data_IF_220427340175
#
_entry.id   IF_220427340175
#
_cell.length_a   1.000
_cell.length_b   1.000
_cell.length_c   1.000
_cell.angle_alpha   90.00
_cell.angle_beta   90.00
_cell.angle_gamma   90.00
#
_symmetry.space_group_name_H-M   'P 1'
#
loop_
_entity.id
_entity.type
_entity.pdbx_description
1 polymer ?
#
# COMPACT_ATOMS: atom_id res chain seq x y z
N UNK A 1 -10.14 -5.73 -16.37
CA UNK A 1 -10.65 -6.28 -15.87
C UNK A 1 -12.31 -5.29 -15.55
N UNK A 2 -13.23 -5.67 -15.99
CA UNK A 2 -14.37 -4.63 -15.83
C UNK A 2 -15.25 -4.54 -14.31
N UNK A 3 -15.00 -3.32 -14.00
CA UNK A 3 -15.97 -2.71 -12.58
C UNK A 3 -16.59 -1.94 -12.48
N UNK A 4 -17.70 -2.07 -11.87
CA UNK A 4 -19.04 -1.27 -11.88
C UNK A 4 -18.91 -0.22 -10.78
N UNK A 5 -18.86 1.19 -10.95
CA UNK A 5 -18.42 1.98 -10.44
C UNK A 5 -19.59 2.57 -9.72
N UNK A 6 -20.41 2.55 -8.44
CA UNK A 6 -20.99 3.24 -8.11
C UNK A 6 -21.66 4.64 -8.05
N UNK A 7 -22.60 5.24 -7.69
CA UNK A 7 -22.42 6.72 -7.79
C UNK A 7 -21.85 7.24 -6.30
N UNK A 8 -21.05 8.19 -6.22
CA UNK A 8 -20.49 8.71 -5.10
C UNK A 8 -19.88 9.93 -5.06
N UNK A 9 -20.32 10.90 -4.30
CA UNK A 9 -20.31 12.79 -4.46
C UNK A 9 -20.32 12.78 -5.71
N UNK A 10 -19.23 13.17 -6.45
CA UNK A 10 -18.92 14.14 -7.60
C UNK A 10 -18.77 12.75 -9.41
N UNK A 11 -18.64 11.60 -8.46
CA UNK A 11 -18.27 10.46 -9.95
C UNK A 11 -19.66 9.57 -10.03
N UNK A 12 -20.68 9.75 -11.09
CA UNK A 12 -21.47 9.65 -11.66
C UNK A 12 -21.58 7.84 -11.65
N UNK A 13 -22.50 6.92 -11.50
CA UNK A 13 -22.42 5.80 -12.16
C UNK A 13 -22.07 5.49 -13.14
N UNK A 14 -21.14 4.42 -13.74
CA UNK A 14 -20.01 4.03 -14.84
C UNK A 14 -19.18 3.02 -14.46
N UNK A 15 -19.20 2.35 -15.46
CA UNK A 15 -17.81 1.11 -15.61
C UNK A 15 -16.79 1.58 -16.71
N UNK A 16 -15.73 1.03 -15.75
CA UNK A 16 -14.69 1.61 -15.64
C UNK A 16 -13.42 -0.10 -16.09
N UNK A 17 -13.15 -0.10 -17.18
CA UNK A 17 -11.86 -1.02 -17.96
C UNK A 17 -10.66 -1.18 -17.03
N UNK A 18 -10.30 -1.65 -16.29
CA UNK A 18 -8.93 -1.30 -15.84
C UNK A 18 -7.96 -2.54 -16.25
N UNK A 19 -7.20 -2.51 -17.77
CA UNK A 19 -5.95 -2.85 -17.80
C UNK A 19 -5.19 -3.51 -16.40
N UNK A 20 -4.49 -5.19 -16.74
CA UNK A 20 -3.90 -6.03 -16.22
C UNK A 20 -2.38 -5.26 -15.33
N UNK A 21 -1.52 -4.77 -16.60
CA UNK A 21 -0.47 -3.86 -16.26
C UNK A 21 -0.83 -2.59 -15.72
N UNK A 22 -0.50 -1.15 -16.28
CA UNK A 22 -0.74 0.23 -15.58
C UNK A 22 -1.94 0.82 -16.17
N UNK A 23 -2.70 0.98 -15.17
CA UNK A 23 -4.16 2.11 -15.53
C UNK A 23 -3.67 3.57 -15.08
N UNK A 24 -3.52 4.52 -15.58
CA UNK A 24 -3.05 6.19 -15.67
C UNK A 24 -4.62 6.86 -15.22
N UNK A 25 -4.87 7.49 -14.31
CA UNK A 25 -6.15 8.14 -13.83
C UNK A 25 -5.41 9.80 -13.83
N UNK A 26 -5.75 10.49 -15.09
CA UNK A 26 -5.31 12.05 -15.18
C UNK A 26 -6.07 13.59 -14.88
N UNK A 27 -6.52 14.33 -14.67
CA UNK A 27 -7.03 15.30 -14.53
C UNK A 27 -6.79 16.13 -14.03
N UNK A 28 -7.49 17.36 -13.73
CA UNK A 28 -7.26 18.78 -13.21
C UNK A 28 -7.84 18.58 -11.61
N UNK A 29 -7.12 19.41 -11.06
CA UNK A 29 -7.69 19.65 -9.71
C UNK A 29 -9.09 19.18 -9.18
N UNK A 30 -9.92 18.86 -8.18
CA UNK A 30 -11.07 18.74 -8.02
C UNK A 30 -11.75 18.10 -9.00
N UNK A 31 -11.17 17.13 -10.21
CA UNK A 31 -11.63 16.46 -10.78
C UNK A 31 -12.65 15.53 -10.65
N UNK A 32 -12.59 14.92 -9.34
CA UNK A 32 -13.09 13.64 -8.59
C UNK A 32 -12.01 12.43 -8.67
N UNK A 33 -10.49 12.76 -9.15
CA UNK A 33 -9.85 11.33 -9.45
C UNK A 33 -9.49 10.78 -7.77
N UNK A 34 -9.58 11.59 -7.02
CA UNK A 34 -9.12 10.69 -5.68
C UNK A 34 -10.78 10.04 -5.22
N UNK A 35 -11.55 11.02 -5.51
CA UNK A 35 -13.23 10.33 -5.08
C UNK A 35 -13.17 8.99 -5.90
N UNK A 36 -12.88 8.99 -7.05
CA UNK A 36 -12.95 7.49 -8.00
C UNK A 36 -12.16 6.62 -7.72
N UNK A 37 -10.75 7.03 -7.29
CA UNK A 37 -9.84 6.17 -7.05
C UNK A 37 -10.26 5.23 -5.58
N UNK A 38 -10.90 5.83 -4.43
CA UNK A 38 -11.96 5.51 -3.51
C UNK A 38 -12.65 4.71 -3.81
N UNK A 39 -13.54 4.92 -4.65
CA UNK A 39 -14.84 4.32 -5.32
C UNK A 39 -14.12 2.58 -5.70
N UNK A 40 -12.85 2.75 -6.48
CA UNK A 40 -12.70 1.84 -7.63
C UNK A 40 -12.30 0.41 -6.02
N UNK A 41 -11.47 0.95 -4.88
CA UNK A 41 -10.98 0.51 -3.59
C UNK A 41 -12.11 -0.29 -3.24
N UNK A 42 -13.21 0.35 -2.79
CA UNK A 42 -14.66 -0.17 -2.27
C UNK A 42 -14.88 -1.22 -3.02
N UNK A 43 -14.83 -1.20 -3.86
CA UNK A 43 -15.28 -2.36 -4.86
C UNK A 43 -14.44 -3.67 -4.56
N UNK A 44 -12.97 -3.31 -4.92
CA UNK A 44 -12.41 -4.50 -4.00
C UNK A 44 -11.95 -4.96 -2.92
N UNK A 45 -12.52 -4.51 -1.99
CA UNK A 45 -12.97 -4.61 -0.71
C UNK A 45 -14.19 -5.16 -0.41
N UNK A 46 -15.30 -4.65 -1.15
CA UNK A 46 -16.65 -5.45 -0.60
C UNK A 46 -16.49 -6.91 -0.99
N UNK A 47 -15.57 -6.86 -2.49
CA UNK A 47 -15.60 -8.32 -3.44
C UNK A 47 -14.48 -9.35 -2.41
N UNK A 48 -13.31 -8.71 -1.50
CA UNK A 48 -12.25 -9.34 -0.76
C UNK A 48 -13.50 -9.64 1.09
N UNK A 49 -14.10 -8.96 1.11
CA UNK A 49 -15.41 -9.16 2.40
C UNK A 49 -16.18 -10.39 2.23
N UNK A 50 -16.60 -10.54 0.38
CA UNK A 50 -17.90 -11.50 0.30
C UNK A 50 -16.79 -12.67 -0.14
N UNK A 51 -15.43 -12.95 -0.54
CA UNK A 51 -14.38 -13.96 -0.38
C UNK A 51 -14.55 -14.74 0.53
N UNK A 52 -14.16 -13.75 1.42
CA UNK A 52 -14.11 -14.00 2.96
C UNK A 52 -14.97 -15.02 3.88
N UNK A 53 -15.96 -14.37 3.31
CA UNK A 53 -17.53 -15.27 3.78
C UNK A 53 -17.53 -15.99 3.18
N UNK A 54 -17.04 -16.46 1.87
CA UNK A 54 -17.39 -17.62 1.22
C UNK A 54 -16.42 -18.54 1.63
N UNK A 55 -15.25 -18.07 2.35
CA UNK A 55 -13.50 -18.81 2.08
C UNK A 55 -13.20 -18.99 1.01
N UNK A 56 -13.11 -18.22 0.22
CA UNK A 56 -12.40 -17.78 -1.29
C UNK A 56 -11.32 -17.07 -1.45
N UNK A 57 -10.14 -17.25 -2.54
CA UNK A 57 -8.90 -16.65 -2.55
C UNK A 57 -9.66 -15.16 -2.64
N UNK A 58 -9.01 -14.28 -2.32
CA UNK A 58 -9.28 -12.48 -2.56
C UNK A 58 -8.32 -11.84 -2.88
N UNK A 59 -8.68 -10.98 -4.13
CA UNK A 59 -7.58 -10.02 -4.68
C UNK A 59 -7.96 -8.49 -3.35
N UNK A 60 -6.04 -8.71 -3.41
CA UNK A 60 -6.07 -7.41 -2.15
C UNK A 60 -5.79 -5.96 -3.51
N UNK A 61 -6.82 -4.91 -2.89
CA UNK A 61 -6.20 -3.22 -3.29
C UNK A 61 -5.84 -2.92 -2.12
N UNK A 62 -4.76 -1.63 -2.57
CA UNK A 62 -4.02 -1.27 -1.36
C UNK A 62 -4.18 0.25 -2.39
N UNK A 63 -5.06 1.04 -1.45
CA UNK A 63 -5.03 2.68 -1.84
C UNK A 63 -3.16 3.76 -0.88
N UNK A 64 -2.70 4.18 -1.84
CA UNK A 64 -1.53 4.40 -1.49
C UNK A 64 -1.18 6.59 -2.22
N UNK A 65 -1.75 7.06 -0.94
CA UNK A 65 -1.28 8.30 -1.42
C UNK A 65 -0.07 8.63 -1.48
N UNK A 66 0.53 9.35 -2.67
CA UNK A 66 1.69 9.71 -2.36
C UNK A 66 2.01 10.74 -2.18
N UNK A 67 1.17 11.38 -0.95
CA UNK A 67 1.46 13.12 -0.28
C UNK A 67 2.50 12.59 0.97
N UNK A 68 3.24 13.63 1.03
CA UNK A 68 4.32 13.94 1.78
C UNK A 68 3.97 13.39 3.16
N UNK A 69 4.93 12.46 3.90
CA UNK A 69 4.43 12.19 5.38
C UNK A 69 4.61 13.55 5.65
N UNK A 70 3.46 14.48 6.29
CA UNK A 70 3.52 14.91 7.84
C UNK A 70 3.68 14.92 8.75
N UNK A 71 4.85 14.56 9.21
CA UNK A 71 5.40 14.06 10.92
C UNK A 71 4.23 14.41 11.78
N UNK A 72 3.52 13.26 12.01
CA UNK A 72 2.14 13.44 12.91
C UNK A 72 3.10 12.53 14.77
N UNK A 73 2.84 13.53 15.34
CA UNK A 73 3.09 13.58 16.69
C UNK A 73 2.26 12.68 17.36
N UNK A 74 1.19 11.29 16.48
CA UNK A 74 0.88 10.44 17.01
C UNK A 74 1.31 9.04 18.00
N UNK A 75 0.98 9.34 19.36
CA UNK A 75 1.40 7.54 19.66
C UNK A 75 0.33 6.92 19.41
N UNK A 76 0.64 5.77 18.84
CA UNK A 76 -0.49 4.88 18.66
C UNK A 76 0.19 3.13 18.42
N UNK A 77 -0.54 2.08 18.38
CA UNK A 77 -0.19 0.74 18.37
C UNK A 77 -0.09 -0.01 16.76
N UNK A 78 0.80 -0.85 17.01
CA UNK A 78 1.36 -1.26 15.95
C UNK A 78 0.44 -2.36 14.78
N UNK A 79 1.24 -2.30 13.62
CA UNK A 79 0.07 -2.85 12.74
C UNK A 79 -0.25 -4.22 12.25
N UNK A 80 0.09 -4.88 13.19
CA UNK A 80 0.35 -6.33 13.39
C UNK A 80 -1.23 -7.11 13.17
N UNK A 81 -1.67 -7.15 12.38
CA UNK A 81 -3.31 -7.51 12.24
C UNK A 81 -3.52 -8.74 12.46
N UNK A 82 -4.59 -9.71 12.49
CA UNK A 82 -4.68 -11.06 13.24
C UNK A 82 -5.42 -11.65 11.86
N UNK A 83 -7.01 -11.28 10.88
CA UNK A 83 -7.22 -11.68 10.30
C UNK A 83 -7.69 -10.74 9.16
N UNK A 84 -8.69 -10.57 8.21
CA UNK A 84 -9.26 -9.65 6.93
C UNK A 84 -10.26 -9.00 7.74
N UNK A 85 -10.60 -9.30 8.45
CA UNK A 85 -11.72 -8.12 8.93
C UNK A 85 -11.02 -6.95 9.72
N UNK A 86 -9.77 -7.46 10.18
CA UNK A 86 -9.19 -6.55 11.12
C UNK A 86 -8.38 -5.79 9.63
N UNK A 87 -7.53 -6.86 8.76
CA UNK A 87 -7.01 -5.64 7.57
C UNK A 87 -8.03 -4.94 6.97
N UNK A 88 -8.89 -5.04 6.48
CA UNK A 88 -10.38 -4.35 5.19
C UNK A 88 -10.75 -2.83 6.79
N UNK A 89 -10.77 -3.29 7.66
CA UNK A 89 -11.09 -2.48 9.10
C UNK A 89 -9.83 -1.20 8.93
N UNK A 90 -8.95 -1.82 9.09
CA UNK A 90 -7.44 -1.06 9.09
C UNK A 90 -6.93 0.37 7.80
N UNK A 91 -7.47 -0.83 6.77
CA UNK A 91 -7.24 0.63 5.42
C UNK A 91 -8.34 1.25 5.38
N UNK A 92 -9.87 1.12 5.86
CA UNK A 92 -10.81 2.17 5.91
C UNK A 92 -9.79 3.35 7.05
N UNK A 93 -9.58 2.99 8.23
CA UNK A 93 -9.20 3.98 9.19
C UNK A 93 -7.71 4.97 8.66
N UNK A 94 -6.83 4.37 7.96
CA UNK A 94 -5.71 4.51 7.25
C UNK A 94 -6.53 5.26 6.11
N UNK A 95 -7.43 5.67 5.20
CA UNK A 95 -8.48 7.19 4.80
C UNK A 95 -8.18 8.16 5.44
N UNK A 96 -8.55 8.08 7.28
CA UNK A 96 -8.60 9.25 7.74
C UNK A 96 -7.48 10.06 7.94
N UNK A 97 -6.71 9.26 8.39
CA UNK A 97 -4.93 9.79 8.41
C UNK A 97 -4.28 8.67 7.81
N UNK A 98 -3.80 9.24 6.90
CA UNK A 98 -2.76 8.36 5.82
C UNK A 98 -1.14 9.27 6.47
N UNK A 99 -1.18 9.62 7.02
CA UNK A 99 0.60 10.37 7.24
C UNK A 99 0.60 9.62 8.51
N UNK A 100 0.10 9.72 9.37
CA UNK A 100 -0.22 8.49 10.87
C UNK A 100 0.62 6.92 10.27
N UNK A 101 -0.46 6.87 9.41
CA UNK A 101 -0.47 5.08 8.96
C UNK A 101 0.76 4.56 8.12
N UNK A 102 1.26 5.74 6.95
CA UNK A 102 2.42 5.65 5.99
C UNK A 102 3.81 5.76 7.23
N UNK A 103 3.78 6.29 8.18
CA UNK A 103 4.57 6.10 9.63
C UNK A 103 4.84 5.17 10.11
N UNK A 104 3.78 4.13 10.77
CA UNK A 104 3.87 3.16 11.19
C UNK A 104 4.39 1.80 10.39
N UNK A 105 3.92 2.25 8.81
CA UNK A 105 4.09 1.07 8.15
C UNK A 105 5.85 0.86 8.09
N UNK A 106 6.45 2.16 7.88
CA UNK A 106 7.95 2.18 7.41
C UNK A 106 8.52 1.86 9.03
N UNK A 107 7.92 2.37 10.33
CA UNK A 107 8.55 1.89 11.65
C UNK A 107 8.87 0.41 11.71
N UNK A 108 7.17 -0.02 11.54
CA UNK A 108 7.36 -1.56 11.66
C UNK A 108 8.30 -2.30 10.46
N UNK A 109 8.49 -1.82 9.13
CA UNK A 109 9.33 -2.54 8.15
C UNK A 109 10.71 -2.50 8.55
N UNK A 110 10.84 -0.94 8.54
CA UNK A 110 12.37 -0.70 8.50
C UNK A 110 12.74 -1.45 9.96
N UNK A 111 12.20 -2.19 11.21
CA UNK A 111 12.73 -2.35 11.88
C UNK A 111 12.84 -3.62 11.78
N UNK A 112 13.14 -4.49 10.43
CA UNK A 112 13.67 -5.61 9.89
C UNK A 112 14.84 -4.79 9.26
N UNK A 113 16.17 -5.19 9.07
CA UNK A 113 17.37 -5.20 8.23
C UNK A 113 17.38 -5.37 6.70
N UNK A 114 16.61 -6.46 6.64
CA UNK A 114 16.38 -7.04 5.59
C UNK A 114 15.60 -6.70 4.84
N UNK A 115 14.12 -5.71 5.05
CA UNK A 115 13.62 -5.35 4.16
C UNK A 115 14.18 -3.92 4.25
N UNK A 116 14.63 -3.09 5.05
CA UNK A 116 15.63 -1.97 5.20
C UNK A 116 16.79 -2.02 3.86
N UNK A 117 17.59 -2.50 3.86
CA UNK A 117 18.84 -3.11 3.12
C UNK A 117 17.85 -3.12 1.42
N UNK A 118 16.95 -3.84 1.95
CA UNK A 118 16.43 -4.02 0.17
C UNK A 118 15.55 -2.88 -0.51
N UNK A 119 14.93 -2.08 0.24
CA UNK A 119 14.53 -0.69 0.31
C UNK A 119 15.89 0.40 -0.30
N UNK A 120 17.17 -0.06 0.33
CA UNK A 120 17.99 0.82 -0.22
C UNK A 120 18.48 0.68 -1.12
N UNK A 121 18.75 -0.54 -1.49
CA UNK A 121 19.00 -1.18 -3.05
C UNK A 121 18.13 -0.91 -4.16
N UNK A 122 16.99 -0.92 -3.91
CA UNK A 122 15.69 -0.34 -4.92
C UNK A 122 16.13 0.86 -5.34
N UNK A 123 15.76 1.22 -3.77
CA UNK A 123 16.13 3.07 -4.60
C UNK A 123 17.66 3.55 -5.06
N UNK A 124 18.70 2.29 -4.37
CA UNK A 124 20.00 2.77 -5.86
C UNK A 124 20.09 2.31 -7.10
N UNK A 125 18.83 1.15 -7.26
CA UNK A 125 18.28 1.07 -8.83
C UNK A 125 18.07 1.74 -9.83
N UNK A 126 16.59 2.41 -9.04
CA UNK A 126 15.86 3.32 -9.59
C UNK A 126 16.83 4.80 -9.98
N UNK A 127 17.09 5.08 -8.91
CA UNK A 127 17.47 7.21 -8.69
C UNK A 127 19.24 6.95 -9.30
N UNK A 128 20.16 5.76 -9.12
CA UNK A 128 21.30 5.63 -8.96
C UNK A 128 22.02 6.72 -8.15
N UNK A 129 21.56 6.67 -6.78
CA UNK A 129 21.70 7.18 -5.42
C UNK A 129 21.76 6.32 -4.38
N UNK A 130 23.10 6.23 -3.80
CA UNK A 130 23.11 5.72 -2.32
C UNK A 130 22.41 6.31 -1.22
N UNK A 131 21.74 6.12 -0.85
CA UNK A 131 20.80 6.72 0.18
C UNK A 131 21.85 5.90 1.51
N UNK A 132 22.34 6.61 2.01
CA UNK A 132 23.29 6.80 3.46
C UNK A 132 22.37 6.15 4.40
N UNK A 133 21.08 7.19 4.54
CA UNK A 133 20.13 7.33 5.70
C UNK A 133 19.16 7.74 5.32
N UNK A 134 17.71 6.68 5.36
CA UNK A 134 16.35 6.90 4.97
C UNK A 134 15.88 7.28 6.37
N UNK A 135 16.18 7.55 7.12
CA UNK A 135 16.04 8.59 8.56
C UNK A 135 15.66 10.22 8.04
N UNK A 136 17.24 10.48 7.24
CA UNK A 136 17.30 11.70 7.07
C UNK A 136 15.97 12.08 5.76
N UNK A 137 16.15 13.54 5.63
CA UNK A 137 14.63 13.83 4.38
C UNK A 137 15.39 13.83 3.29
N UNK A 138 14.44 12.81 2.60
CA UNK A 138 14.90 12.60 1.21
C UNK A 138 14.27 13.49 0.03
N UNK A 139 14.33 13.42 -1.29
CA UNK A 139 13.60 14.08 -2.43
C UNK A 139 12.35 13.70 -2.26
N UNK A 140 10.89 14.33 -2.60
CA UNK A 140 9.83 13.94 -3.09
C UNK A 140 9.58 12.76 -3.58
N UNK A 141 10.56 12.55 -4.49
CA UNK A 141 10.25 10.95 -5.85
C UNK A 141 10.80 10.30 -4.91
N UNK A 142 12.01 10.26 -3.84
CA UNK A 142 12.19 8.82 -3.26
C UNK A 142 11.54 8.62 -1.99
N UNK A 143 10.79 9.50 -1.14
CA UNK A 143 9.84 8.89 -0.34
C UNK A 143 8.43 8.57 -0.94
N UNK A 144 8.31 9.07 -2.27
CA UNK A 144 7.01 8.58 -2.66
C UNK A 144 7.51 6.76 -3.14
N UNK A 145 8.45 6.60 -3.66
CA UNK A 145 8.95 5.46 -3.63
C UNK A 145 9.00 4.34 -2.96
N UNK A 146 9.73 4.81 -2.00
CA UNK A 146 9.65 4.23 -0.68
C UNK A 146 8.39 3.84 -0.43
N UNK A 147 7.79 4.86 -0.09
CA UNK A 147 6.18 4.85 0.63
C UNK A 147 5.70 3.55 -0.21
N UNK A 148 5.34 3.81 -1.31
CA UNK A 148 5.16 2.50 -2.49
C UNK A 148 5.49 1.36 -1.89
N UNK A 149 6.23 0.95 -1.83
CA UNK A 149 7.10 0.02 -1.50
C UNK A 149 6.89 -0.54 -0.68
N UNK A 150 6.92 0.35 0.63
CA UNK A 150 6.42 -0.58 1.84
C UNK A 150 5.29 -0.72 2.17
N UNK A 151 4.30 -0.13 1.06
CA UNK A 151 2.91 0.08 1.34
C UNK A 151 2.42 -1.93 0.18
N UNK A 152 3.01 -2.22 -0.71
CA UNK A 152 3.18 -3.25 -0.97
C UNK A 152 3.38 -4.31 -0.20
N UNK A 153 5.08 -4.42 0.35
CA UNK A 153 5.69 -5.35 1.52
C UNK A 153 4.60 -5.56 2.92
N UNK A 154 3.66 -4.05 3.10
CA UNK A 154 2.62 -4.43 4.46
C UNK A 154 1.90 -5.11 3.28
N UNK A 155 1.03 -4.78 2.80
CA UNK A 155 0.11 -5.66 2.31
C UNK A 155 0.25 -6.94 1.77
N UNK A 156 1.72 -7.58 1.35
CA UNK A 156 1.32 -8.86 1.25
C UNK A 156 1.89 -9.77 2.61
N UNK A 157 2.49 -8.89 3.41
CA UNK A 157 3.61 -9.26 5.03
C UNK A 157 2.68 -9.30 5.93
N UNK A 158 1.45 -8.81 5.82
CA UNK A 158 0.11 -8.50 6.91
C UNK A 158 0.01 -9.14 7.80
N UNK A 159 -0.49 -10.57 7.28
CA UNK A 159 -0.74 -11.58 8.43
C UNK A 159 0.20 -12.55 8.96
N UNK A 160 2.17 -12.12 8.60
CA UNK A 160 2.92 -12.86 8.73
C UNK A 160 3.88 -12.23 9.71
N UNK A 161 4.09 -12.64 10.74
CA UNK A 161 5.36 -11.91 11.73
C UNK A 161 6.94 -11.99 10.61
N UNK A 162 7.21 -10.61 10.75
CA UNK A 162 8.61 -10.37 9.83
C UNK A 162 9.90 -9.95 10.67
N UNK A 163 9.65 -9.80 12.14
CA UNK A 163 9.98 -9.39 13.33
C UNK A 163 11.52 -9.98 13.32
N UNK A 164 11.71 -11.38 13.19
CA UNK A 164 12.79 -12.28 12.74
C UNK A 164 13.06 -12.63 11.17
N UNK A 165 12.37 -12.21 10.52
CA UNK A 165 12.09 -12.52 8.84
C UNK A 165 13.76 -12.66 8.45
N UNK A 166 14.19 -13.78 7.66
CA UNK A 166 15.82 -14.07 7.07
C UNK A 166 15.70 -13.42 5.60
N UNK A 167 16.97 -13.20 5.30
CA UNK A 167 16.93 -12.86 3.87
C UNK A 167 16.05 -13.81 2.79
N UNK A 168 16.32 -15.37 3.18
CA UNK A 168 16.11 -16.45 2.23
C UNK A 168 14.35 -16.20 2.26
N UNK A 169 13.67 -16.07 3.20
CA UNK A 169 12.35 -16.20 4.10
C UNK A 169 11.83 -15.38 2.44
N UNK A 170 12.17 -14.07 3.50
CA UNK A 170 11.36 -12.73 2.77
C UNK A 170 11.84 -12.76 0.67
N UNK A 171 12.97 -12.73 0.38
CA UNK A 171 12.66 -13.33 -1.52
C UNK A 171 11.66 -14.57 -1.84
N UNK A 172 11.81 -15.62 -0.61
CA UNK A 172 11.38 -16.66 -1.06
C UNK A 172 9.93 -16.58 -1.71
N UNK A 173 9.30 -15.53 -0.28
CA UNK A 173 7.82 -15.06 -0.12
C UNK A 173 7.59 -13.88 -1.67
N UNK A 174 8.24 -12.90 -1.77
CA UNK A 174 8.59 -12.03 -2.78
C UNK A 174 7.95 -12.87 -4.39
N UNK A 175 8.94 -13.94 -4.04
CA UNK A 175 8.65 -14.95 -5.37
C UNK A 175 7.31 -15.76 -5.37
N UNK A 176 6.90 -16.48 -4.71
CA UNK A 176 5.64 -17.17 -3.93
C UNK A 176 4.29 -16.11 -4.16
N UNK A 177 4.48 -14.94 -4.44
CA UNK A 177 3.76 -13.58 -4.70
C UNK A 177 3.64 -12.87 -5.75
N UNK A 178 4.63 -13.94 -6.90
CA UNK A 178 5.02 -13.03 -8.14
C UNK A 178 5.71 -11.76 -8.13
N UNK A 179 5.92 -11.04 -7.58
CA UNK A 179 6.33 -9.49 -7.36
C UNK A 179 7.62 -9.64 -7.76
N UNK A 180 7.78 -8.54 -9.06
CA UNK A 180 8.92 -8.53 -9.89
C UNK A 180 9.26 -7.23 -9.64
N UNK A 181 10.32 -6.37 -8.67
CA UNK A 181 10.91 -5.30 -8.43
C UNK A 181 12.22 -5.05 -9.61
#
# INVERSE_FOLDING_TARGET
MEIQIPESGMVKKQKVELDKDVSIIYGYNNSGKTTLLRAIDNVFRSKAMVNFVLTQSAEIAVYIPTNRVIASEAKTVHPNLNDWEEFLNYQNDAYKDYSLHLKRIRDYLFANNVIYDFICLTVKKIFEIDVIDINCRLSDGIENIINIYLNIIWAMFWNIDISCMEKEEFYGYLFEKHVYF
#
